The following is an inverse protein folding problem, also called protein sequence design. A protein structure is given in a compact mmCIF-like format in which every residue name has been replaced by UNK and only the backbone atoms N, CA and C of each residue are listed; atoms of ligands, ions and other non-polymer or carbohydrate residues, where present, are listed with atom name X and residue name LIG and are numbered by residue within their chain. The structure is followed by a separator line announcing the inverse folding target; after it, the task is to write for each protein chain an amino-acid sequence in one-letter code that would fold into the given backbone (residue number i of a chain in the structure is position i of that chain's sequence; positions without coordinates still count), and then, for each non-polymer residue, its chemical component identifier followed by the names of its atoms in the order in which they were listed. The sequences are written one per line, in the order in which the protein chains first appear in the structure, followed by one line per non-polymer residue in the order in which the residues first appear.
data_IF_042278966201
#
_entry.id   IF_042278966201
#
_cell.length_a   1.000
_cell.length_b   1.000
_cell.length_c   1.000
_cell.angle_alpha   90.00
_cell.angle_beta   90.00
_cell.angle_gamma   90.00
#
_symmetry.space_group_name_H-M   'P 1'
#
loop_
_entity.id
_entity.type
_entity.pdbx_description
1 polymer ?
#
# COMPACT_ATOMS: atom_id res chain seq x y z
N UNK A 1 -12.39 -0.70 -12.67
CA UNK A 1 -10.84 0.49 -12.65
C UNK A 1 -11.55 1.64 -11.28
N UNK A 2 -10.24 1.74 -11.02
CA UNK A 2 -10.51 2.90 -10.12
C UNK A 2 -10.74 4.22 -10.12
N UNK A 3 -11.29 4.92 -10.07
CA UNK A 3 -11.62 6.64 -10.72
C UNK A 3 -10.76 7.70 -10.23
N UNK A 4 -9.94 8.12 -11.08
CA UNK A 4 -8.58 9.10 -10.73
C UNK A 4 -9.40 10.52 -10.06
N UNK A 5 -8.43 10.81 -8.82
CA UNK A 5 -8.51 12.34 -8.28
C UNK A 5 -7.90 13.46 -8.38
N UNK A 6 -8.39 14.54 -9.11
CA UNK A 6 -7.24 15.48 -9.13
C UNK A 6 -7.80 16.49 -7.97
N UNK A 7 -6.52 16.39 -7.46
CA UNK A 7 -6.09 17.07 -6.10
C UNK A 7 -6.26 19.05 -6.38
N UNK A 8 -7.45 19.66 -6.62
CA UNK A 8 -7.13 20.92 -6.64
C UNK A 8 -8.29 21.91 -5.99
N UNK A 9 -8.31 22.82 -5.76
CA UNK A 9 -9.09 23.93 -5.16
C UNK A 9 -10.26 23.65 -5.82
N UNK A 10 -10.65 23.98 -6.93
CA UNK A 10 -12.07 23.67 -7.59
C UNK A 10 -12.38 21.94 -7.36
N UNK A 11 -12.20 21.02 -6.90
CA UNK A 11 -12.31 19.79 -6.83
C UNK A 11 -12.98 19.84 -5.15
N UNK A 12 -11.99 20.33 -4.29
CA UNK A 12 -12.16 20.18 -3.09
C UNK A 12 -13.64 21.10 -2.92
N UNK A 13 -14.12 22.33 -3.42
CA UNK A 13 -15.12 22.85 -3.55
C UNK A 13 -16.70 22.31 -3.97
N UNK A 14 -15.96 21.61 -5.38
CA UNK A 14 -17.28 20.88 -6.21
C UNK A 14 -17.89 19.61 -5.51
N UNK A 15 -16.80 18.61 -4.66
CA UNK A 15 -16.49 17.50 -4.27
C UNK A 15 -17.06 17.68 -2.85
N UNK A 16 -16.87 19.06 -1.87
CA UNK A 16 -17.93 19.43 -0.78
C UNK A 16 -19.29 19.60 -1.09
N UNK A 17 -19.61 20.24 -2.06
CA UNK A 17 -20.81 20.14 -2.24
C UNK A 17 -21.68 19.23 -2.85
N UNK A 18 -21.26 18.59 -3.26
CA UNK A 18 -21.56 17.23 -3.93
C UNK A 18 -22.31 15.79 -2.76
N UNK A 19 -20.98 15.90 -1.84
CA UNK A 19 -20.98 15.36 -0.40
C UNK A 19 -21.94 15.96 0.38
N UNK A 20 -22.19 17.17 0.43
CA UNK A 20 -23.19 17.66 1.23
C UNK A 20 -24.42 17.44 0.82
N UNK A 21 -24.96 17.11 -0.55
CA UNK A 21 -26.18 17.04 -1.16
C UNK A 21 -26.58 15.95 -1.32
N UNK A 22 -25.93 14.42 -1.15
CA UNK A 22 -25.65 13.23 -0.93
C UNK A 22 -26.31 13.26 0.89
N UNK A 23 -25.45 13.66 1.07
CA UNK A 23 -25.95 13.36 2.78
C UNK A 23 -26.93 13.87 3.12
N UNK A 24 -27.67 15.26 2.62
CA UNK A 24 -28.60 15.94 2.65
C UNK A 24 -30.24 15.16 1.83
N UNK A 25 -30.09 14.32 1.21
CA UNK A 25 -30.91 13.84 0.27
C UNK A 25 -31.23 12.08 0.70
N UNK A 26 -31.75 11.76 1.25
CA UNK A 26 -31.45 9.88 1.52
C UNK A 26 -32.14 8.85 0.30
N UNK A 27 -32.75 9.74 -0.31
CA UNK A 27 -32.79 8.98 -1.95
C UNK A 27 -31.73 9.27 -2.58
N UNK A 28 -30.74 10.32 -2.26
CA UNK A 28 -29.67 9.82 -3.34
C UNK A 28 -28.76 8.56 -3.11
N UNK A 29 -28.15 7.75 -3.93
CA UNK A 29 -26.94 7.11 -3.44
C UNK A 29 -25.37 7.94 -3.18
N UNK A 30 -25.19 7.56 -2.08
CA UNK A 30 -23.73 8.13 -1.33
C UNK A 30 -22.49 8.15 -2.29
N UNK A 31 -22.60 7.99 -3.53
CA UNK A 31 -21.28 7.68 -4.66
C UNK A 31 -19.94 8.41 -4.25
N UNK A 32 -19.90 9.39 -3.97
CA UNK A 32 -18.84 10.17 -4.10
C UNK A 32 -18.76 10.40 -2.41
N UNK A 33 -19.22 10.89 -1.55
CA UNK A 33 -19.00 10.23 0.06
C UNK A 33 -18.53 9.03 -0.34
N UNK A 34 -19.16 8.10 -0.56
CA UNK A 34 -18.10 6.55 -0.45
C UNK A 34 -17.07 6.42 -1.05
N UNK A 35 -16.49 7.22 -2.03
CA UNK A 35 -15.41 7.20 -2.77
C UNK A 35 -14.07 8.09 -1.74
N UNK A 36 -14.93 9.18 -1.74
CA UNK A 36 -14.06 9.98 -0.26
C UNK A 36 -13.80 9.31 0.88
N UNK A 37 -14.18 8.11 1.79
CA UNK A 37 -14.14 7.86 2.16
C UNK A 37 -12.81 6.77 2.01
N UNK A 38 -13.06 5.67 0.93
CA UNK A 38 -12.25 4.99 0.42
C UNK A 38 -10.94 5.31 0.04
N UNK A 39 -11.06 6.83 -0.50
CA UNK A 39 -9.42 7.33 -0.51
C UNK A 39 -8.65 7.95 0.15
N UNK A 40 -9.82 8.09 1.60
CA UNK A 40 -9.10 8.25 2.82
C UNK A 40 -8.74 7.08 3.68
N UNK A 41 -9.00 5.77 3.05
CA UNK A 41 -8.89 4.79 3.51
C UNK A 41 -7.54 4.23 2.93
N UNK A 42 -7.27 5.00 1.93
CA UNK A 42 -5.56 5.05 0.88
C UNK A 42 -4.57 5.59 1.67
N UNK A 43 -5.18 7.40 2.04
CA UNK A 43 -4.01 8.04 2.44
C UNK A 43 -4.55 8.18 3.00
N UNK A 44 -2.82 8.06 4.13
CA UNK A 44 -2.91 7.91 5.25
C UNK A 44 -1.47 9.31 5.61
N UNK A 45 -0.41 9.23 4.65
CA UNK A 45 0.54 9.50 4.80
C UNK A 45 0.81 10.48 3.25
N UNK A 46 2.16 11.41 3.21
CA UNK A 46 2.17 11.97 2.17
C UNK A 46 3.12 10.85 1.05
N UNK A 47 3.88 9.68 1.60
CA UNK A 47 3.87 8.71 1.20
C UNK A 47 2.84 7.98 0.26
N UNK A 48 1.78 7.84 0.82
CA UNK A 48 1.00 7.27 0.18
C UNK A 48 0.30 7.83 -0.77
N UNK A 49 0.01 9.30 -0.32
CA UNK A 49 0.15 10.60 -1.70
C UNK A 49 0.91 10.30 -2.70
N UNK A 50 2.77 10.37 -2.78
CA UNK A 50 3.34 9.83 -3.89
C UNK A 50 3.31 8.71 -4.81
N UNK A 51 2.73 7.27 -3.68
CA UNK A 51 2.85 6.14 -4.37
C UNK A 51 1.00 6.29 -5.34
N UNK A 52 0.26 6.83 -4.77
CA UNK A 52 -0.89 7.27 -6.09
C UNK A 52 -0.78 7.91 -6.99
N UNK A 53 0.38 8.83 -7.20
CA UNK A 53 0.57 9.63 -8.18
C UNK A 53 1.40 9.31 -8.86
N UNK A 54 2.19 8.07 -8.43
CA UNK A 54 3.22 7.50 -9.58
C UNK A 54 2.26 6.46 -10.25
N UNK A 55 1.18 5.58 -9.38
CA UNK A 55 0.30 4.72 -10.18
C UNK A 55 -1.20 5.56 -11.03
N UNK A 56 -1.13 6.82 -11.03
CA UNK A 56 -1.99 7.82 -12.27
C UNK A 56 -3.16 7.46 -11.12
N UNK A 57 -3.09 7.36 -10.11
CA UNK A 57 -4.79 7.53 -9.79
C UNK A 57 -4.82 8.79 -9.03
N UNK A 58 -3.78 9.68 -8.78
CA UNK A 58 -3.69 10.91 -8.13
C UNK A 58 -3.18 11.58 -9.00
N UNK A 59 -3.56 12.87 -9.39
CA UNK A 59 -3.12 13.75 -10.27
C UNK A 59 -2.79 15.30 -9.29
N UNK A 60 -2.31 15.73 -8.60
CA UNK A 60 -1.52 16.49 -7.46
C UNK A 60 -1.26 17.95 -8.30
N UNK A 61 -2.10 18.99 -7.82
CA UNK A 61 -2.10 20.22 -8.78
C UNK A 61 -2.16 21.61 -7.01
N UNK A 62 -2.04 21.03 -6.22
CA UNK A 62 -2.15 21.74 -4.95
C UNK A 62 -0.57 21.75 -4.00
N UNK A 63 0.57 21.17 -4.74
CA UNK A 63 1.57 21.46 -4.87
C UNK A 63 2.64 20.27 -3.83
N UNK A 64 2.13 20.46 -2.57
CA UNK A 64 2.40 19.56 -2.10
C UNK A 64 1.92 18.59 -1.19
N UNK A 65 2.17 16.57 -0.99
CA UNK A 65 1.47 15.47 -0.87
C UNK A 65 0.42 15.54 0.32
N UNK A 66 1.24 16.66 1.38
CA UNK A 66 0.61 16.59 2.32
C UNK A 66 -0.87 17.33 2.24
N UNK A 67 -1.05 18.36 1.07
CA UNK A 67 -2.08 19.33 0.92
C UNK A 67 -3.21 18.55 0.67
N UNK A 68 -2.92 17.56 0.21
CA UNK A 68 -3.46 16.38 -0.45
C UNK A 68 -4.48 15.39 0.63
N UNK A 69 -3.33 15.43 1.38
CA UNK A 69 -3.66 14.74 2.75
C UNK A 69 -5.13 15.28 3.52
N UNK A 70 -4.41 16.36 3.54
CA UNK A 70 -5.49 17.43 4.59
C UNK A 70 -6.68 17.65 3.63
N UNK A 71 -6.49 17.88 2.06
CA UNK A 71 -7.89 17.77 1.76
C UNK A 71 -8.69 16.54 1.70
N UNK A 72 -7.94 15.34 1.38
CA UNK A 72 -9.03 14.11 1.48
C UNK A 72 -9.49 13.91 3.20
N UNK A 73 -8.70 14.39 3.73
CA UNK A 73 -9.09 14.55 5.34
C UNK A 73 -10.14 15.22 5.39
N UNK A 74 -10.23 16.23 5.02
CA UNK A 74 -11.22 17.16 5.33
C UNK A 74 -12.26 17.31 4.40
N UNK A 75 -12.41 16.54 3.29
CA UNK A 75 -13.85 16.32 2.31
C UNK A 75 -14.72 15.10 3.25
N UNK A 76 -13.58 13.99 4.01
CA UNK A 76 -14.59 12.93 4.82
C UNK A 76 -15.16 13.60 6.22
N UNK A 77 -14.37 14.61 6.92
CA UNK A 77 -15.57 15.29 7.83
C UNK A 77 -17.32 15.58 7.80
N UNK A 78 -17.78 14.69 8.78
CA UNK A 78 -19.07 14.91 8.49
C UNK A 78 -19.78 14.09 7.67
N UNK A 79 -18.85 13.43 6.57
CA UNK A 79 -19.54 12.00 5.79
C UNK A 79 -19.73 10.72 6.79
N UNK A 80 -21.00 10.31 6.38
CA UNK A 80 -21.74 9.47 7.34
C UNK A 80 -21.83 8.54 5.85
N UNK A 81 -21.35 7.09 5.76
CA UNK A 81 -20.96 5.74 5.24
C UNK A 81 -21.60 5.12 5.37
N UNK A 82 -22.41 4.36 4.98
CA UNK A 82 -23.28 3.23 4.95
C UNK A 82 -22.17 1.79 5.24
N UNK A 83 -22.65 0.91 5.55
CA UNK A 83 -21.37 -0.79 5.25
C UNK A 83 -21.39 -1.37 4.42
N UNK A 84 -22.54 -1.15 3.63
CA UNK A 84 -22.30 -1.54 2.11
C UNK A 84 -22.15 -0.40 0.85
N UNK A 85 -20.72 -0.05 0.50
CA UNK A 85 -19.64 1.16 -0.53
C UNK A 85 -19.97 0.43 -1.80
N UNK A 86 -19.56 0.33 -2.71
CA UNK A 86 -19.30 0.07 -3.88
C UNK A 86 -17.42 -0.21 -3.97
N UNK A 87 -16.60 0.28 -2.59
CA UNK A 87 -15.49 -0.07 -2.37
C UNK A 87 -15.67 -1.05 -1.73
N UNK A 88 -16.53 -1.44 -0.66
CA UNK A 88 -16.30 -2.16 0.48
C UNK A 88 -15.37 -3.46 -0.05
N UNK A 89 -15.62 -4.65 -1.23
CA UNK A 89 -15.02 -5.89 -1.39
C UNK A 89 -13.34 -5.62 -1.89
N UNK A 90 -13.04 -4.11 -2.74
CA UNK A 90 -12.06 -3.97 -2.77
C UNK A 90 -11.00 -3.11 -1.61
N UNK A 91 -12.05 -3.08 -0.88
CA UNK A 91 -11.25 -2.62 0.71
C UNK A 91 -11.08 -3.99 1.53
N UNK A 92 -11.99 -4.46 1.27
CA UNK A 92 -11.74 -5.95 2.24
C UNK A 92 -10.33 -6.96 1.45
N UNK A 93 -9.98 -6.36 0.09
CA UNK A 93 -9.48 -7.67 -0.73
C UNK A 93 -8.12 -6.87 -0.53
N UNK A 94 -7.87 -6.05 0.04
CA UNK A 94 -6.65 -4.95 0.03
C UNK A 94 -6.39 -5.22 1.35
N UNK A 95 -7.18 -5.31 2.80
CA UNK A 95 -7.23 -5.82 4.07
C UNK A 95 -6.62 -6.98 4.13
N UNK A 96 -6.92 -7.96 3.59
CA UNK A 96 -6.89 -9.31 3.18
C UNK A 96 -4.92 -9.73 2.97
N UNK A 97 -5.09 -8.83 1.49
CA UNK A 97 -3.87 -8.97 1.25
C UNK A 97 -2.94 -8.11 1.97
N UNK A 98 -2.61 -7.38 2.43
CA UNK A 98 -1.97 -6.36 3.92
C UNK A 98 -1.81 -7.68 4.66
N UNK A 99 -2.87 -8.06 5.24
CA UNK A 99 -2.49 -9.59 6.24
C UNK A 99 -2.14 -10.65 6.59
N UNK A 100 -2.07 -10.95 5.13
CA UNK A 100 -1.87 -12.08 4.60
C UNK A 100 -0.10 -11.96 5.22
N UNK A 101 0.04 -13.27 5.79
CA UNK A 101 1.35 -13.43 6.78
C UNK A 101 2.86 -13.71 5.40
N UNK A 102 1.82 -14.46 4.36
CA UNK A 102 3.00 -14.72 2.91
C UNK A 102 3.33 -13.58 2.49
N UNK A 103 2.22 -12.32 2.59
CA UNK A 103 2.78 -10.92 1.66
C UNK A 103 3.50 -10.47 2.47
N UNK A 104 3.32 -10.04 3.74
CA UNK A 104 4.10 -9.63 4.70
C UNK A 104 5.69 -10.40 4.43
N UNK A 105 5.58 -11.34 4.08
CA UNK A 105 7.08 -12.06 4.45
C UNK A 105 7.87 -11.85 3.50
N UNK A 106 7.09 -11.84 2.22
CA UNK A 106 7.76 -11.73 0.87
C UNK A 106 7.88 -10.02 0.25
N UNK A 107 6.96 -9.21 1.15
CA UNK A 107 7.43 -7.85 0.99
C UNK A 107 8.33 -7.82 1.57
N UNK A 108 8.80 -7.80 2.75
CA UNK A 108 9.76 -7.81 4.37
C UNK A 108 10.79 -8.16 3.04
N UNK A 109 11.34 -10.13 2.73
CA UNK A 109 12.17 -10.38 1.91
C UNK A 109 12.47 -9.63 0.98
N UNK A 110 11.18 -9.07 -0.18
CA UNK A 110 12.18 -8.36 -1.01
C UNK A 110 12.59 -6.91 -0.88
N UNK A 111 12.18 -6.13 0.47
CA UNK A 111 13.14 -4.96 1.15
C UNK A 111 14.07 -5.30 1.43
N UNK A 112 14.30 -6.33 1.91
CA UNK A 112 15.50 -6.05 2.55
C UNK A 112 16.93 -6.69 1.71
N UNK A 113 16.66 -8.48 0.94
CA UNK A 113 17.21 -8.56 0.10
C UNK A 113 17.20 -8.33 -1.54
N UNK A 114 16.31 -7.65 -1.99
CA UNK A 114 16.24 -7.25 -3.32
C UNK A 114 15.99 -5.85 -3.65
N UNK A 115 15.59 -4.65 -2.67
CA UNK A 115 15.58 -3.32 -2.69
C UNK A 115 17.00 -3.15 -3.43
N UNK A 116 18.28 -3.44 -2.98
CA UNK A 116 19.94 -3.40 -3.03
C UNK A 116 20.13 -4.46 -3.42
N UNK A 117 20.73 -4.89 -4.77
CA UNK A 117 21.09 -5.65 -5.86
C UNK A 117 22.65 -5.99 -5.53
N UNK A 118 23.29 -5.21 -4.37
CA UNK A 118 24.40 -5.54 -4.18
C UNK A 118 24.01 -6.06 -2.29
N UNK A 119 23.47 -5.91 -1.24
CA UNK A 119 22.70 -6.64 -0.89
C UNK A 119 22.20 -7.85 -0.70
N UNK A 120 21.19 -7.97 -1.57
CA UNK A 120 20.89 -9.82 -2.50
C UNK A 120 22.18 -10.42 -3.13
N UNK A 121 23.11 -10.09 -3.29
CA UNK A 121 24.04 -10.69 -4.03
C UNK A 121 24.82 -11.02 -3.30
N UNK A 122 25.33 -10.49 -2.06
CA UNK A 122 26.02 -10.41 -0.55
C UNK A 122 25.64 -11.71 -0.21
N UNK A 123 24.44 -11.79 0.32
CA UNK A 123 23.47 -12.75 0.53
C UNK A 123 24.03 -13.75 0.12
N UNK A 124 23.36 -14.03 -1.09
CA UNK A 124 23.67 -15.26 -2.15
C UNK A 124 24.63 -15.45 -2.20
N UNK A 125 25.61 -14.86 -1.66
CA UNK A 125 27.52 -15.83 -1.79
C UNK A 125 27.79 -16.22 -0.27
N UNK A 126 26.78 -15.40 0.51
CA UNK A 126 27.14 -15.72 1.83
C UNK A 126 26.37 -17.23 1.75
N UNK A 127 25.41 -17.42 1.74
CA UNK A 127 24.29 -18.69 1.58
C UNK A 127 25.54 -20.12 0.94
N UNK A 128 25.62 -19.21 -0.63
CA UNK A 128 26.51 -20.84 -0.79
C UNK A 128 28.54 -21.04 0.00
N UNK A 129 28.26 -19.73 0.57
CA UNK A 129 29.91 -20.33 1.16
C UNK A 129 29.92 -20.95 2.28
N UNK A 130 28.36 -20.68 2.78
CA UNK A 130 27.83 -21.75 3.82
C UNK A 130 27.43 -22.86 3.82
N UNK A 131 26.89 -23.25 2.94
CA UNK A 131 26.31 -24.83 2.20
C UNK A 131 27.45 -25.41 1.47
N UNK A 132 29.18 -24.86 1.03
CA UNK A 132 29.99 -25.19 0.56
C UNK A 132 30.74 -25.65 1.58
N UNK A 133 31.04 -24.64 3.02
CA UNK A 133 31.59 -24.65 3.97
C UNK A 133 30.83 -25.83 4.78
N UNK A 134 29.79 -26.33 5.04
CA UNK A 134 29.29 -27.23 5.39
C UNK A 134 29.56 -29.01 4.83
N UNK A 135 29.36 -28.72 3.41
CA UNK A 135 29.67 -30.19 2.82
C UNK A 135 30.84 -30.11 3.07
N UNK A 136 32.02 -29.37 2.85
CA UNK A 136 33.74 -29.59 3.49
C UNK A 136 33.61 -30.20 4.82
N UNK A 137 32.69 -29.63 5.82
CA UNK A 137 32.91 -29.80 7.28
C UNK A 137 32.24 -31.45 7.23
N UNK A 138 31.11 -31.87 7.14
CA UNK A 138 30.88 -33.35 6.65
C UNK A 138 31.84 -34.34 6.03
N UNK A 139 32.52 -34.01 4.93
CA UNK A 139 33.53 -34.84 4.28
C UNK A 139 34.67 -34.99 4.95
N UNK A 140 35.17 -33.64 5.51
CA UNK A 140 36.11 -33.97 6.62
C UNK A 140 35.82 -34.78 8.29
N UNK A 141 34.78 -34.43 8.52
CA UNK A 141 34.57 -35.72 9.76
C UNK A 141 34.29 -36.94 9.26
N UNK A 142 34.36 -37.45 8.05
CA UNK A 142 34.26 -38.86 7.68
C UNK A 142 35.41 -39.27 7.61
N UNK A 143 36.24 -38.58 6.85
CA UNK A 143 37.21 -38.55 6.79
C UNK A 143 38.29 -39.10 7.87
N UNK A 144 37.81 -38.38 9.14
CA UNK A 144 38.63 -38.65 10.24
C UNK A 144 38.21 -39.70 10.68
N UNK A 145 37.01 -40.15 10.52
CA UNK A 145 36.29 -41.14 11.19
C UNK A 145 36.39 -42.30 10.71
N UNK A 146 37.05 -42.23 9.30
CA UNK A 146 37.39 -43.73 8.28
C UNK A 146 38.68 -43.60 8.96
N UNK A 147 39.47 -43.04 9.67
CA UNK A 147 41.28 -42.75 9.66
C UNK A 147 41.36 -43.59 11.05
N UNK A 148 40.64 -43.59 11.55
CA UNK A 148 40.86 -44.20 13.04
C UNK A 148 40.29 -46.12 12.66
#
# INVERSE_FOLDING_TARGET
MMPGFAANEASDMFLRNVIAFEQCHAAVTPFTSNYIHFLNFLISSDRDVEVLIDEGVVTNTMGRPSMVVDMVNKLQVGVTVGTMSQYHDISMKLKAHYKSRRNRCWATLNKVYFSDLWTGTATLAAVLLLLLTLVGTIASVIQAYKSF
#
